data_IF_981459601110
#
_entry.id   IF_981459601110
#
_cell.length_a   1.000
_cell.length_b   1.000
_cell.length_c   1.000
_cell.angle_alpha   90.00
_cell.angle_beta   90.00
_cell.angle_gamma   90.00
#
_symmetry.space_group_name_H-M   'P 1'
#
loop_
_entity.id
_entity.type
_entity.pdbx_description
1 polymer ?
#
# COMPACT_ATOMS: atom_id res chain seq x y z
N UNK A 1 5.25 -2.57 -16.15
CA UNK A 1 4.96 -0.63 -16.28
C UNK A 1 3.75 -0.34 -14.98
N UNK A 2 4.51 0.40 -13.53
CA UNK A 2 3.45 0.64 -12.71
C UNK A 2 2.37 1.56 -13.77
N UNK A 3 1.82 1.65 -13.56
CA UNK A 3 0.76 2.49 -13.96
C UNK A 3 0.57 3.95 -12.80
N UNK A 4 1.16 4.84 -13.08
CA UNK A 4 1.25 6.06 -12.07
C UNK A 4 0.04 6.22 -11.82
N UNK A 5 -0.54 7.17 -10.30
CA UNK A 5 -1.62 7.69 -10.51
C UNK A 5 -1.83 8.79 -11.00
N UNK A 6 -1.08 9.58 -11.57
CA UNK A 6 -1.08 10.42 -12.89
C UNK A 6 -1.51 10.18 -14.12
N UNK A 7 -1.36 8.66 -14.32
CA UNK A 7 -1.60 8.42 -15.88
C UNK A 7 -2.95 7.71 -15.83
N UNK A 8 -3.51 7.20 -14.56
CA UNK A 8 -5.17 6.84 -14.30
C UNK A 8 -5.67 8.62 -14.38
N UNK A 9 -5.31 9.00 -13.57
CA UNK A 9 -5.75 10.95 -13.47
C UNK A 9 -6.24 11.23 -15.18
N UNK A 10 -5.04 11.31 -16.28
CA UNK A 10 -5.16 11.78 -17.11
C UNK A 10 -6.40 11.32 -18.52
N UNK A 11 -7.01 10.17 -17.90
CA UNK A 11 -7.50 9.31 -18.72
C UNK A 11 -8.99 9.23 -18.22
N UNK A 12 -9.15 9.92 -16.91
CA UNK A 12 -10.31 9.98 -16.12
C UNK A 12 -10.57 11.24 -15.69
N UNK A 13 -10.47 12.45 -16.58
CA UNK A 13 -10.42 13.39 -15.96
C UNK A 13 -11.84 14.35 -15.79
N UNK A 14 -13.26 13.48 -15.46
CA UNK A 14 -14.06 14.35 -15.72
C UNK A 14 -14.74 13.50 -13.83
N UNK A 15 -14.06 12.91 -13.14
CA UNK A 15 -13.66 12.52 -11.73
C UNK A 15 -13.55 13.86 -11.08
N UNK A 16 -13.87 14.11 -10.26
CA UNK A 16 -13.30 14.97 -8.86
C UNK A 16 -12.56 13.78 -8.07
N UNK A 17 -11.26 14.34 -7.02
CA UNK A 17 -10.25 13.52 -6.72
C UNK A 17 -10.71 12.17 -5.45
N UNK A 18 -11.50 12.40 -4.86
CA UNK A 18 -12.15 11.44 -4.49
C UNK A 18 -12.38 10.24 -4.79
N UNK A 19 -13.10 10.60 -6.31
CA UNK A 19 -14.01 9.19 -6.91
C UNK A 19 -12.96 8.80 -7.99
N UNK A 20 -11.73 9.87 -8.57
CA UNK A 20 -10.57 8.99 -8.88
C UNK A 20 -9.49 8.40 -8.65
N UNK A 21 -9.56 8.79 -6.84
CA UNK A 21 -8.92 7.75 -5.88
C UNK A 21 -9.35 6.58 -5.76
N UNK A 22 -10.86 6.97 -5.93
CA UNK A 22 -11.52 4.92 -5.17
C UNK A 22 -11.93 4.21 -6.20
N UNK A 23 -11.98 4.85 -7.56
CA UNK A 23 -11.69 4.30 -9.09
C UNK A 23 -10.07 3.39 -9.15
N UNK A 24 -9.65 4.28 -9.23
CA UNK A 24 -7.88 4.20 -8.98
C UNK A 24 -7.36 2.80 -8.24
N UNK A 25 -8.06 2.53 -6.98
CA UNK A 25 -7.80 1.63 -6.04
C UNK A 25 -8.45 0.45 -6.11
N UNK A 26 -9.40 0.62 -7.43
CA UNK A 26 -10.20 -0.79 -7.50
C UNK A 26 -9.50 -1.16 -9.24
N UNK A 27 -9.53 -0.19 -9.78
CA UNK A 27 -10.04 -0.70 -11.35
C UNK A 27 -8.48 -0.29 -12.15
N UNK A 28 -7.34 0.07 -11.26
CA UNK A 28 -5.88 0.63 -12.18
C UNK A 28 -5.34 -0.77 -12.53
N UNK A 29 -4.93 -0.62 -14.31
CA UNK A 29 -5.01 -1.42 -15.35
C UNK A 29 -6.39 -2.35 -15.73
N UNK A 30 -7.44 -2.40 -15.20
CA UNK A 30 -8.75 -2.78 -15.85
C UNK A 30 -9.73 -1.46 -16.48
N UNK A 31 -9.85 -2.05 -17.76
CA UNK A 31 -10.70 -1.34 -17.93
C UNK A 31 -12.31 -1.19 -17.23
N UNK A 32 -13.42 0.03 -17.18
CA UNK A 32 -14.40 0.13 -17.09
C UNK A 32 -15.32 0.98 -17.61
N UNK A 33 -16.43 0.98 -17.26
CA UNK A 33 -17.37 2.34 -17.45
C UNK A 33 -18.06 3.35 -16.98
N UNK A 34 -17.75 4.03 -17.66
CA UNK A 34 -17.37 5.63 -16.27
C UNK A 34 -19.26 5.71 -16.25
N UNK A 35 -20.41 5.40 -16.43
CA UNK A 35 -21.87 5.50 -16.85
C UNK A 35 -22.06 4.77 -15.66
N UNK A 36 -21.33 4.33 -15.14
CA UNK A 36 -21.98 3.15 -14.20
C UNK A 36 -20.94 3.71 -12.43
N UNK A 37 -21.65 3.02 -11.38
CA UNK A 37 -21.05 3.71 -10.02
C UNK A 37 -19.77 2.63 -9.77
N UNK A 38 -19.30 2.64 -8.74
CA UNK A 38 -18.09 1.77 -8.36
C UNK A 38 -18.38 0.90 -8.04
N UNK A 39 -19.92 0.09 -7.72
CA UNK A 39 -20.15 -0.95 -7.55
C UNK A 39 -20.55 -1.98 -8.05
N UNK A 40 -21.42 -1.46 -9.44
CA UNK A 40 -21.49 -1.72 -10.56
C UNK A 40 -20.25 -2.17 -11.39
N UNK A 41 -19.48 -0.86 -11.28
CA UNK A 41 -18.36 -1.62 -12.17
C UNK A 41 -17.01 -2.69 -11.67
N UNK A 42 -17.40 -2.80 -10.34
CA UNK A 42 -16.75 -3.84 -9.31
C UNK A 42 -17.55 -5.28 -9.73
N UNK A 43 -19.10 -5.26 -9.91
CA UNK A 43 -19.63 -6.61 -10.45
C UNK A 43 -19.19 -6.73 -11.82
N UNK A 44 -19.46 -5.78 -12.88
CA UNK A 44 -18.69 -6.19 -14.14
C UNK A 44 -17.92 -6.58 -14.74
N UNK A 45 -16.83 -5.62 -14.26
CA UNK A 45 -15.01 -6.17 -14.28
C UNK A 45 -14.70 -7.04 -13.67
N UNK A 46 -14.68 -6.74 -12.32
CA UNK A 46 -14.47 -9.01 -11.33
C UNK A 46 -15.21 -9.56 -11.08
N UNK A 47 -16.72 -9.43 -10.71
CA UNK A 47 -17.25 -10.51 -10.17
C UNK A 47 -17.04 -11.23 -11.26
N UNK A 48 -18.33 -11.07 -12.53
CA UNK A 48 -18.87 -12.01 -13.68
C UNK A 48 -17.52 -12.11 -14.56
N UNK A 49 -16.29 -11.65 -14.67
CA UNK A 49 -15.23 -12.07 -15.10
C UNK A 49 -14.08 -12.63 -14.29
N UNK A 50 -14.87 -12.90 -13.30
CA UNK A 50 -13.56 -13.51 -12.47
C UNK A 50 -12.81 -14.62 -13.06
N UNK A 51 -13.12 -15.93 -13.44
CA UNK A 51 -12.90 -16.62 -14.18
C UNK A 51 -12.14 -16.44 -15.44
N UNK A 52 -12.41 -15.83 -16.12
CA UNK A 52 -11.63 -14.93 -17.06
C UNK A 52 -10.66 -14.46 -16.90
N UNK A 53 -10.47 -13.30 -15.93
CA UNK A 53 -9.19 -12.99 -15.47
C UNK A 53 -8.41 -14.22 -14.56
N UNK A 54 -8.66 -14.91 -14.10
CA UNK A 54 -8.28 -15.73 -13.22
C UNK A 54 -7.26 -17.02 -14.49
N UNK A 55 -8.11 -17.18 -15.80
CA UNK A 55 -7.84 -17.80 -16.53
C UNK A 55 -6.12 -17.19 -17.71
N UNK A 56 -6.60 -15.54 -17.81
CA UNK A 56 -5.65 -14.93 -18.50
C UNK A 56 -4.13 -14.77 -17.52
N UNK A 57 -4.57 -14.87 -16.74
CA UNK A 57 -3.17 -14.86 -15.67
C UNK A 57 -2.21 -16.29 -15.96
N UNK A 58 -2.57 -17.26 -16.10
CA UNK A 58 -1.99 -18.59 -16.73
C UNK A 58 -0.97 -18.71 -15.48
N UNK A 59 -1.25 -18.31 -14.49
CA UNK A 59 -0.60 -18.48 -13.50
C UNK A 59 -0.74 -20.15 -12.26
N UNK A 60 0.24 -20.59 -11.87
CA UNK A 60 -0.05 -22.20 -10.98
C UNK A 60 -0.42 -22.23 -9.83
N UNK A 61 -1.32 -23.06 -8.90
CA UNK A 61 -2.25 -22.96 -7.62
C UNK A 61 -1.18 -22.02 -6.87
N UNK A 62 -0.01 -22.50 -6.30
CA UNK A 62 0.40 -22.10 -5.49
C UNK A 62 1.11 -20.31 -5.67
N UNK A 63 1.50 -20.05 -7.51
CA UNK A 63 1.30 -18.59 -7.19
C UNK A 63 0.16 -18.10 -6.87
N UNK A 64 -0.84 -18.44 -7.46
CA UNK A 64 -2.29 -17.72 -7.12
C UNK A 64 -2.21 -17.45 -5.39
N UNK A 65 -2.08 -18.66 -4.72
CA UNK A 65 -2.51 -18.88 -3.19
C UNK A 65 -1.10 -17.45 -2.66
N UNK A 66 0.42 -17.50 -3.01
CA UNK A 66 0.87 -16.64 -2.73
C UNK A 66 0.35 -15.29 -2.74
N UNK A 67 0.02 -14.73 -4.16
CA UNK A 67 -0.74 -13.51 -4.23
C UNK A 67 -1.80 -13.29 -3.29
N UNK A 68 -2.95 -14.04 -3.11
CA UNK A 68 -4.07 -14.06 -2.37
C UNK A 68 -3.30 -13.80 -0.77
N UNK A 69 -2.61 -14.49 -0.30
CA UNK A 69 -1.98 -14.35 1.15
C UNK A 69 -1.26 -12.56 0.75
N UNK A 70 -0.77 -12.14 0.15
CA UNK A 70 0.17 -10.92 -0.07
C UNK A 70 -0.59 -9.73 -0.55
N UNK A 71 -2.16 -10.21 -0.62
CA UNK A 71 -3.07 -8.83 -1.37
C UNK A 71 -3.39 -8.42 0.46
N UNK A 72 -3.40 -9.73 1.39
CA UNK A 72 -3.98 -9.47 2.96
C UNK A 72 -3.50 -8.76 3.81
N UNK A 73 -1.66 -8.97 3.94
CA UNK A 73 -1.25 -9.44 4.98
C UNK A 73 0.03 -7.78 4.78
N UNK A 74 0.81 -8.30 5.60
CA UNK A 74 2.38 -7.48 5.82
C UNK A 74 3.10 -7.17 4.43
N UNK A 75 2.61 -7.79 3.49
CA UNK A 75 3.29 -7.98 2.65
C UNK A 75 4.82 -8.56 2.41
N UNK A 76 5.57 -9.07 3.90
CA UNK A 76 6.56 -9.37 4.01
C UNK A 76 6.99 -10.47 2.86
N UNK A 77 7.75 -11.06 2.18
CA UNK A 77 8.50 -11.71 1.30
C UNK A 77 8.29 -13.49 1.91
N UNK A 78 8.80 -13.38 2.92
CA UNK A 78 8.48 -14.64 3.64
C UNK A 78 7.10 -15.43 4.67
N UNK A 79 6.05 -14.10 4.40
CA UNK A 79 4.55 -14.65 4.78
C UNK A 79 3.87 -15.55 4.13
N UNK A 80 4.26 -16.02 3.21
CA UNK A 80 3.90 -16.87 2.01
C UNK A 80 4.77 -18.21 2.49
N UNK A 81 5.68 -18.25 3.07
CA UNK A 81 6.24 -19.36 3.45
C UNK A 81 5.26 -20.46 4.77
N UNK A 82 4.35 -19.75 5.10
CA UNK A 82 3.33 -20.49 6.04
C UNK A 82 2.44 -21.16 4.96
N UNK A 83 2.10 -21.30 4.29
CA UNK A 83 1.70 -21.92 2.85
C UNK A 83 2.06 -22.82 2.00
N UNK A 84 3.58 -21.93 1.58
CA UNK A 84 4.10 -22.86 0.34
C UNK A 84 5.36 -22.99 1.24
N UNK A 85 6.44 -24.23 0.27
CA UNK A 85 7.36 -24.65 1.13
C UNK A 85 9.02 -23.35 0.35
N UNK A 86 9.57 -22.95 1.27
CA UNK A 86 11.20 -22.19 1.52
C UNK A 86 11.41 -22.82 0.52
N UNK A 87 11.87 -23.70 -0.39
CA UNK A 87 12.26 -24.24 -1.37
C UNK A 87 11.66 -23.54 -2.83
N UNK A 88 10.10 -24.02 -2.38
CA UNK A 88 9.51 -23.30 -4.18
C UNK A 88 8.82 -21.89 -4.04
N UNK A 89 8.95 -20.98 -2.99
CA UNK A 89 8.63 -19.97 -2.46
C UNK A 89 9.70 -18.63 -3.37
N UNK A 90 10.79 -19.14 -3.31
CA UNK A 90 11.61 -18.43 -3.98
C UNK A 90 11.99 -18.24 -5.54
N UNK A 91 11.54 -19.39 -6.37
CA UNK A 91 11.31 -19.44 -7.51
C UNK A 91 10.02 -19.08 -7.74
N UNK A 92 8.88 -19.21 -7.03
CA UNK A 92 8.00 -18.76 -7.34
C UNK A 92 8.12 -16.87 -7.42
N UNK A 93 8.38 -16.44 -6.31
CA UNK A 93 8.68 -15.02 -5.87
C UNK A 93 9.32 -14.22 -7.39
N UNK A 94 10.63 -14.83 -7.83
CA UNK A 94 11.04 -14.34 -8.99
C UNK A 94 10.02 -14.74 -10.10
N UNK A 95 10.01 -15.04 -10.74
CA UNK A 95 8.65 -15.56 -11.68
C UNK A 95 7.64 -14.33 -11.88
N UNK A 96 7.09 -14.02 -10.36
CA UNK A 96 6.14 -12.92 -9.76
C UNK A 96 6.93 -12.00 -10.59
N UNK A 97 7.98 -11.20 -10.07
CA UNK A 97 8.66 -10.06 -10.49
C UNK A 97 9.38 -10.48 -12.20
N UNK A 98 9.38 -10.94 -12.42
CA UNK A 98 10.04 -11.52 -14.01
C UNK A 98 8.68 -11.03 -14.64
N UNK A 99 7.37 -11.44 -14.27
CA UNK A 99 6.17 -11.02 -14.42
C UNK A 99 5.59 -9.25 -14.94
N UNK A 100 6.09 -9.14 -13.77
CA UNK A 100 5.76 -7.53 -13.68
C UNK A 100 4.49 -7.22 -12.62
N UNK A 101 4.11 -8.87 -12.06
CA UNK A 101 2.65 -9.18 -11.06
C UNK A 101 2.90 -8.08 -9.73
N UNK A 102 4.31 -8.75 -9.35
CA UNK A 102 4.56 -7.97 -8.06
C UNK A 102 6.02 -6.79 -8.32
N UNK A 103 6.38 -6.02 -7.19
CA UNK A 103 7.66 -5.21 -7.03
C UNK A 103 8.55 -5.55 -6.05
N UNK A 104 9.80 -5.59 -5.74
CA UNK A 104 10.16 -5.79 -4.64
C UNK A 104 10.65 -4.06 -4.09
N UNK A 105 9.94 -3.87 -2.95
CA UNK A 105 10.42 -2.66 -2.17
C UNK A 105 11.17 -3.33 -0.89
N UNK A 106 13.09 -2.94 -1.37
CA UNK A 106 13.63 -3.16 -0.26
C UNK A 106 13.30 -2.71 1.05
N UNK A 107 13.53 -2.98 2.06
CA UNK A 107 14.13 -2.94 3.39
C UNK A 107 15.08 -1.91 3.42
N UNK A 108 14.03 -0.83 4.29
CA UNK A 108 15.28 0.24 4.50
C UNK A 108 16.49 0.07 5.66
N UNK A 109 16.08 -0.71 6.43
CA UNK A 109 16.87 -1.12 7.78
C UNK A 109 18.05 -2.13 7.66
N UNK A 110 19.03 -1.14 8.29
CA UNK A 110 20.66 -1.57 8.24
C UNK A 110 20.78 -3.40 9.27
N UNK A 111 21.05 -3.65 8.91
CA UNK A 111 21.61 -5.09 9.62
C UNK A 111 21.83 -4.68 10.59
N UNK A 112 22.04 -5.61 11.52
CA UNK A 112 22.25 -5.67 13.16
C UNK A 112 23.68 -5.66 13.41
N UNK A 113 24.57 -5.22 13.37
CA UNK A 113 25.97 -5.15 13.61
C UNK A 113 26.12 -6.30 14.77
N UNK A 114 26.88 -7.59 14.79
CA UNK A 114 26.68 -8.42 15.62
C UNK A 114 28.59 -7.94 15.48
N UNK A 115 28.40 -7.78 17.38
CA UNK A 115 29.13 -7.63 18.12
C UNK A 115 30.13 -9.22 18.99
N UNK A 116 31.13 -9.76 18.83
CA UNK A 116 31.25 -11.34 19.12
C UNK A 116 31.18 -10.76 21.04
N UNK A 117 31.54 -9.83 21.06
CA UNK A 117 31.11 -9.78 23.06
C UNK A 117 29.59 -9.42 22.97
N UNK A 118 28.43 -9.09 22.43
CA UNK A 118 27.18 -8.35 23.00
C UNK A 118 26.38 -9.38 22.51
N UNK A 119 25.88 -10.44 23.31
CA UNK A 119 24.72 -11.09 22.90
C UNK A 119 23.62 -10.35 21.93
N UNK A 120 22.77 -10.93 21.14
CA UNK A 120 21.99 -10.60 20.16
C UNK A 120 20.89 -10.40 21.26
N UNK A 121 19.87 -9.84 21.48
CA UNK A 121 18.91 -9.59 22.42
C UNK A 121 17.35 -10.74 21.80
N UNK A 122 17.29 -11.81 22.94
CA UNK A 122 16.05 -13.27 22.55
C UNK A 122 15.48 -13.01 21.83
N UNK A 123 14.82 -12.05 21.56
CA UNK A 123 13.36 -12.03 20.88
C UNK A 123 14.36 -11.39 19.38
N UNK A 124 15.93 -10.93 18.82
CA UNK A 124 15.93 -10.47 17.69
C UNK A 124 16.55 -11.59 16.84
N UNK A 125 16.82 -13.01 18.08
CA UNK A 125 17.67 -13.82 17.46
C UNK A 125 17.27 -14.42 15.79
N UNK A 126 15.85 -15.00 15.71
CA UNK A 126 15.54 -15.35 14.68
C UNK A 126 14.56 -14.34 13.50
N UNK A 127 14.86 -13.11 13.84
CA UNK A 127 14.41 -11.96 12.80
C UNK A 127 15.59 -11.79 12.04
N UNK A 128 14.46 -11.75 11.05
CA UNK A 128 15.28 -11.24 9.37
C UNK A 128 15.14 -10.26 9.20
N UNK A 129 16.00 -9.33 8.60
CA UNK A 129 15.51 -8.28 7.38
C UNK A 129 15.05 -9.02 6.30
N UNK A 130 13.54 -8.33 6.05
CA UNK A 130 13.08 -9.01 4.82
C UNK A 130 12.41 -7.82 3.83
N UNK A 131 12.69 -7.75 2.74
CA UNK A 131 11.97 -6.68 1.92
C UNK A 131 10.63 -7.33 1.59
N UNK A 132 9.67 -6.33 1.16
CA UNK A 132 7.74 -6.23 1.10
C UNK A 132 7.89 -6.83 -0.67
N UNK A 133 6.96 -7.22 -1.00
CA UNK A 133 6.37 -7.61 -2.20
C UNK A 133 5.08 -6.73 -2.45
N UNK A 134 4.67 -5.84 -3.48
CA UNK A 134 4.18 -5.21 -3.53
C UNK A 134 3.41 -5.14 -4.86
N UNK A 135 1.74 -5.42 -5.43
CA UNK A 135 1.67 -5.52 -6.15
C UNK A 135 2.09 -4.15 -7.00
N UNK A 136 2.30 -4.56 -8.62
CA UNK A 136 2.47 -3.55 -9.47
C UNK A 136 1.18 -2.91 -10.08
N UNK A 137 -0.33 -3.45 -9.87
CA UNK A 137 -1.59 -3.07 -10.22
C UNK A 137 -1.81 -2.69 -9.32
N UNK A 138 -3.21 -1.80 -8.49
CA UNK A 138 -4.18 -2.13 -7.62
C UNK A 138 -5.19 -2.75 -8.33
N UNK A 139 -6.06 -2.96 -9.34
CA UNK A 139 -7.17 -3.91 -9.56
C UNK A 139 -6.14 -5.32 -9.53
N UNK A 140 -5.45 -5.92 -9.24
CA UNK A 140 -5.00 -7.31 -9.60
C UNK A 140 -4.77 -7.36 -7.79
N UNK A 141 -4.68 -6.34 -7.24
CA UNK A 141 -4.89 -6.54 -5.56
C UNK A 141 -5.84 -6.66 -4.94
N UNK A 142 -6.67 -6.13 -5.77
CA UNK A 142 -8.06 -5.93 -5.46
C UNK A 142 -8.76 -7.39 -5.77
N UNK A 143 -8.83 -7.68 -6.73
CA UNK A 143 -8.62 -8.97 -7.49
C UNK A 143 -8.15 -10.08 -6.52
N UNK A 144 -7.21 -10.36 -6.53
CA UNK A 144 -7.26 -11.23 -5.23
C UNK A 144 -7.30 -10.66 -3.55
N UNK A 145 -7.62 -9.71 -3.08
CA UNK A 145 -7.98 -10.14 -2.09
C UNK A 145 -9.40 -10.01 -1.61
N UNK A 146 -10.37 -9.46 -2.77
CA UNK A 146 -12.00 -9.61 -2.67
C UNK A 146 -12.49 -10.78 -3.56
N UNK A 147 -11.52 -11.23 -4.53
CA UNK A 147 -12.61 -11.81 -5.69
C UNK A 147 -12.08 -13.35 -5.55
N UNK A 148 -10.61 -13.94 -6.42
CA UNK A 148 -10.02 -14.82 -5.39
C UNK A 148 -10.60 -15.92 -4.53
N UNK A 149 -10.57 -15.07 -3.00
CA UNK A 149 -10.93 -16.04 -2.05
C UNK A 149 -12.76 -16.23 -2.16
N UNK A 150 -12.96 -15.81 -3.01
CA UNK A 150 -14.56 -15.79 -2.47
C UNK A 150 -15.22 -16.53 -4.39
N UNK A 151 -14.24 -16.95 -4.96
CA UNK A 151 -14.50 -17.51 -6.17
C UNK A 151 -16.04 -18.59 -6.02
N UNK A 152 -15.85 -19.70 -4.90
CA UNK A 152 -16.87 -20.56 -4.76
C UNK A 152 -18.68 -19.63 -4.36
N UNK A 153 -18.49 -18.25 -3.89
CA UNK A 153 -20.13 -17.42 -3.91
C UNK A 153 -19.97 -17.22 -5.29
N UNK A 154 -19.26 -17.25 -6.26
CA UNK A 154 -19.45 -16.91 -7.55
C UNK A 154 -19.73 -17.94 -8.29
N UNK A 155 -19.39 -19.11 -8.22
CA UNK A 155 -20.22 -20.42 -8.54
C UNK A 155 -21.59 -20.76 -8.12
N UNK A 156 -21.81 -20.00 -7.17
CA UNK A 156 -23.41 -20.51 -5.86
C UNK A 156 -23.80 -18.95 -6.21
N UNK A 157 -23.02 -18.06 -7.47
CA UNK A 157 -24.45 -17.00 -7.53
C UNK A 157 -24.74 -15.87 -6.61
N UNK A 158 -24.18 -15.88 -5.29
CA UNK A 158 -24.14 -15.29 -4.64
C UNK A 158 -23.38 -13.98 -4.48
N UNK A 159 -23.68 -13.12 -5.26
CA UNK A 159 -22.94 -11.58 -6.22
C UNK A 159 -23.04 -10.45 -4.93
N UNK A 160 -24.42 -10.80 -4.33
CA UNK A 160 -24.80 -9.47 -3.29
C UNK A 160 -23.59 -9.94 -1.91
N UNK A 161 -23.78 -11.23 -1.42
CA UNK A 161 -22.78 -11.19 -0.81
C UNK A 161 -21.06 -10.73 -0.72
N UNK A 162 -20.73 -11.43 -2.18
CA UNK A 162 -19.52 -10.61 -2.25
C UNK A 162 -19.41 -9.45 -2.27
N UNK A 163 -20.55 -8.52 -2.83
CA UNK A 163 -20.63 -6.84 -2.66
C UNK A 163 -20.78 -6.44 -1.11
N UNK A 164 -21.38 -7.02 -0.53
CA UNK A 164 -21.35 -6.42 0.88
C UNK A 164 -19.61 -6.51 1.17
N UNK A 165 -19.55 -7.79 1.62
CA UNK A 165 -18.28 -7.92 1.89
C UNK A 165 -17.21 -6.89 1.50
N UNK A 166 -17.22 -6.34 0.05
CA UNK A 166 -16.55 -5.76 -0.53
C UNK A 166 -16.97 -4.06 0.36
N UNK A 167 -18.20 -3.85 0.42
CA UNK A 167 -18.32 -2.36 1.10
C UNK A 167 -17.85 -2.15 2.02
N UNK A 168 -17.98 -3.56 3.02
CA UNK A 168 -17.90 -3.37 4.52
C UNK A 168 -16.25 -3.07 4.67
N UNK A 169 -15.48 -3.70 3.68
CA UNK A 169 -13.86 -3.32 3.99
C UNK A 169 -13.02 -3.15 3.18
N UNK A 170 -13.71 -1.78 1.81
CA UNK A 170 -12.85 -1.44 1.06
C UNK A 170 -12.17 -0.08 1.86
N UNK A 171 -12.84 0.62 2.55
CA UNK A 171 -12.09 1.70 3.50
C UNK A 171 -10.58 0.98 4.11
N UNK A 172 -10.79 -0.33 4.43
CA UNK A 172 -9.36 -1.19 4.95
C UNK A 172 -8.39 -1.64 3.69
N UNK A 173 -8.84 -1.37 2.83
CA UNK A 173 -8.46 -2.35 1.64
C UNK A 173 -7.49 -1.29 0.86
N UNK A 174 -8.34 -0.29 0.73
CA UNK A 174 -7.61 1.48 0.23
C UNK A 174 -6.65 2.04 1.08
N UNK A 175 -6.58 1.70 2.55
CA UNK A 175 -5.82 2.49 3.15
C UNK A 175 -4.45 1.99 3.08
N UNK A 176 -3.88 0.97 2.29
CA UNK A 176 -2.77 0.76 1.39
C UNK A 176 -2.32 1.71 0.43
N UNK A 177 -3.27 1.64 -0.71
CA UNK A 177 -3.50 2.22 -1.90
C UNK A 177 -3.11 3.71 -1.63
N UNK A 178 -4.10 4.09 -0.37
CA UNK A 178 -3.59 5.75 -0.20
C UNK A 178 -2.34 5.85 0.09
N UNK A 179 -1.47 5.40 1.22
CA UNK A 179 -0.23 4.81 1.55
C UNK A 179 0.87 5.21 -0.18
N UNK A 180 0.85 4.70 -0.67
CA UNK A 180 1.68 4.07 -1.84
C UNK A 180 1.05 5.47 -2.46
N UNK A 181 -0.29 5.76 -2.72
CA UNK A 181 -0.01 7.83 -3.26
C UNK A 181 0.51 8.44 -2.73
N UNK A 182 0.64 8.43 -1.36
CA UNK A 182 0.98 9.18 -0.62
C UNK A 182 2.71 9.52 -1.07
N UNK A 183 3.07 8.19 -1.44
CA UNK A 183 4.96 8.14 -1.07
C UNK A 183 5.14 8.79 -2.83
N UNK A 184 3.81 8.71 -3.60
CA UNK A 184 4.26 8.91 -4.95
C UNK A 184 4.40 10.74 -4.65
N UNK A 185 3.18 11.05 -4.17
CA UNK A 185 2.94 12.66 -3.89
C UNK A 185 4.17 12.91 -3.62
N UNK A 186 4.77 12.57 -2.16
CA UNK A 186 5.73 13.27 -1.59
C UNK A 186 6.87 13.19 -2.19
N UNK A 187 7.06 12.08 -3.10
CA UNK A 187 8.52 11.62 -3.61
C UNK A 187 8.40 13.24 -4.97
N UNK A 188 7.18 13.33 -5.95
CA UNK A 188 7.39 14.47 -6.36
C UNK A 188 7.47 16.26 -5.90
N UNK A 189 6.81 16.46 -4.85
CA UNK A 189 6.87 17.51 -3.88
C UNK A 189 8.25 17.71 -3.70
N UNK A 190 9.20 16.67 -2.61
CA UNK A 190 10.61 16.71 -2.67
C UNK A 190 11.40 16.68 -3.95
N UNK A 191 11.09 16.43 -5.10
CA UNK A 191 11.71 16.36 -6.31
C UNK A 191 12.73 15.46 -6.15
N UNK A 192 12.31 14.13 -5.51
CA UNK A 192 13.17 12.66 -5.55
C UNK A 192 12.67 11.72 -5.96
N UNK A 193 13.61 10.63 -6.45
CA UNK A 193 13.04 9.34 -7.29
C UNK A 193 12.10 8.39 -6.61
N UNK A 194 12.03 8.45 -5.26
CA UNK A 194 11.43 7.42 -4.46
C UNK A 194 11.57 7.48 -3.23
N UNK A 195 10.39 7.34 -2.22
CA UNK A 195 9.86 7.45 -1.24
C UNK A 195 9.76 6.30 -0.66
N UNK A 196 10.05 5.75 0.21
CA UNK A 196 9.96 4.49 1.03
C UNK A 196 8.62 3.99 2.62
N UNK A 197 8.44 2.95 2.27
CA UNK A 197 8.71 2.78 3.79
C UNK A 197 9.78 2.54 4.65
N UNK A 198 9.78 2.73 5.62
CA UNK A 198 10.73 1.94 6.86
C UNK A 198 9.92 1.18 7.97
N UNK A 199 10.61 -0.17 8.24
CA UNK A 199 9.85 -1.34 8.97
C UNK A 199 11.41 -1.68 9.64
N UNK A 200 11.22 -2.29 10.46
CA UNK A 200 12.04 -2.57 11.57
C UNK A 200 11.15 -4.09 12.55
N UNK A 201 12.09 -4.87 13.61
CA UNK A 201 11.59 -5.28 14.51
C UNK A 201 10.38 -4.98 15.49
N UNK A 202 10.54 -3.71 15.36
CA UNK A 202 9.94 -2.50 16.56
C UNK A 202 8.82 -1.55 16.38
N UNK A 203 9.08 -1.00 14.98
CA UNK A 203 8.51 -0.30 14.03
C UNK A 203 8.26 -0.21 12.98
N UNK A 204 7.31 0.33 12.37
CA UNK A 204 6.89 0.69 10.91
C UNK A 204 6.55 2.35 10.42
N UNK A 205 7.02 2.75 9.83
CA UNK A 205 6.64 4.01 9.31
C UNK A 205 6.52 4.18 8.05
N UNK A 206 5.34 4.62 7.83
CA UNK A 206 4.33 4.54 6.08
C UNK A 206 5.16 5.21 5.28
N UNK A 207 5.88 6.76 5.19
CA UNK A 207 6.62 7.22 4.25
C UNK A 207 8.51 7.43 5.06
N UNK A 208 8.89 7.12 4.27
CA UNK A 208 10.57 6.92 4.77
C UNK A 208 11.41 7.69 3.53
N UNK A 209 12.24 8.93 3.78
CA UNK A 209 12.68 9.27 2.75
C UNK A 209 14.09 9.72 3.81
N UNK A 210 15.29 9.32 3.31
CA UNK A 210 16.84 9.90 3.88
C UNK A 210 17.66 9.76 2.72
N UNK A 211 18.75 10.96 2.51
CA UNK A 211 19.67 10.89 1.94
C UNK A 211 20.45 12.46 2.56
N UNK A 212 21.41 12.19 2.32
CA UNK A 212 23.04 12.57 3.37
C UNK A 212 22.37 13.28 4.81
N UNK A 213 22.34 14.67 5.28
CA UNK A 213 22.03 15.11 5.95
C UNK A 213 20.28 15.27 6.59
N UNK A 214 19.53 15.13 5.00
CA UNK A 214 18.04 15.47 5.26
C UNK A 214 17.48 13.93 5.25
N UNK A 215 16.49 14.36 6.26
CA UNK A 215 15.18 13.34 6.56
C UNK A 215 13.81 13.84 6.77
N UNK A 216 13.04 12.63 6.34
CA UNK A 216 11.59 13.15 6.33
C UNK A 216 11.30 11.96 6.76
N UNK A 217 10.25 11.59 7.66
CA UNK A 217 9.56 10.41 8.40
C UNK A 217 7.83 11.06 8.06
N UNK A 218 6.97 10.45 7.94
CA UNK A 218 5.52 10.50 7.64
C UNK A 218 4.62 9.13 8.05
N UNK A 219 3.41 9.71 8.34
CA UNK A 219 2.20 8.47 8.66
C UNK A 219 1.21 9.12 7.07
N UNK A 220 0.28 7.77 7.10
CA UNK A 220 -0.60 8.10 6.13
C UNK A 220 -1.73 7.64 7.13
N UNK A 221 -2.20 8.41 7.14
CA UNK A 221 -4.43 7.71 7.74
C UNK A 221 -5.35 8.00 6.42
N UNK A 222 -5.82 6.97 6.32
CA UNK A 222 -7.10 6.95 5.28
C UNK A 222 -8.27 6.45 6.48
N UNK A 223 -8.62 7.11 7.25
CA UNK A 223 -9.91 6.87 7.61
C UNK A 223 -10.85 7.96 7.65
N UNK A 224 -12.63 8.09 7.85
CA UNK A 224 -13.34 9.05 7.93
C UNK A 224 -13.01 10.23 9.48
N UNK A 225 -12.15 9.84 10.69
CA UNK A 225 -11.90 10.37 11.54
C UNK A 225 -10.57 10.90 11.26
N UNK A 226 -10.82 12.62 11.67
CA UNK A 226 -10.12 13.36 11.51
C UNK A 226 -8.91 12.98 12.34
N UNK A 227 -7.47 13.43 11.58
CA UNK A 227 -6.12 13.07 12.38
C UNK A 227 -5.78 14.01 13.47
N UNK A 228 -5.50 13.80 14.29
CA UNK A 228 -5.52 14.70 15.59
C UNK A 228 -3.87 14.52 16.18
N UNK A 229 -3.35 15.05 16.90
CA UNK A 229 -2.13 15.65 17.25
C UNK A 229 -1.36 13.97 17.72
N UNK A 230 -2.01 13.06 18.49
CA UNK A 230 -1.45 11.92 18.97
C UNK A 230 -0.48 11.02 18.16
N UNK A 231 -1.53 10.95 16.59
CA UNK A 231 -0.24 10.73 15.46
C UNK A 231 0.64 11.32 15.27
N UNK A 232 1.15 12.65 15.17
CA UNK A 232 2.13 12.99 15.20
C UNK A 232 3.23 12.67 16.55
N UNK A 233 2.27 12.61 17.65
CA UNK A 233 3.40 12.09 19.14
C UNK A 233 3.70 10.81 18.71
N UNK A 234 2.74 9.44 17.99
CA UNK A 234 3.45 8.38 17.72
C UNK A 234 4.54 8.54 16.95
N UNK A 235 4.35 9.29 15.58
CA UNK A 235 5.28 9.56 14.73
C UNK A 235 6.99 9.71 15.50
N UNK A 236 6.96 11.17 16.07
CA UNK A 236 8.25 11.39 16.76
C UNK A 236 8.65 10.47 18.07
N UNK A 237 7.93 9.47 18.59
CA UNK A 237 8.05 8.33 19.18
C UNK A 237 8.70 7.54 18.80
N UNK A 238 8.33 6.96 17.59
CA UNK A 238 9.28 6.25 16.32
C UNK A 238 10.65 6.59 15.59
N UNK A 239 10.42 8.27 16.20
CA UNK A 239 11.99 8.56 15.40
C UNK A 239 13.06 8.81 16.52
N UNK A 240 12.35 8.99 17.73
CA UNK A 240 13.58 8.52 18.95
C UNK A 240 13.55 7.56 19.17
N UNK A 241 12.84 6.48 18.79
CA UNK A 241 13.25 5.22 18.97
C UNK A 241 14.50 4.22 17.91
N UNK A 242 14.25 4.97 16.33
CA UNK A 242 15.43 4.73 15.42
C UNK A 242 16.24 5.79 15.56
N UNK A 243 16.48 6.41 17.09
CA UNK A 243 17.92 7.47 16.92
C UNK A 243 18.06 8.39 16.04
N UNK A 244 16.64 9.27 14.84
CA UNK A 244 16.61 9.50 13.63
C UNK A 244 16.12 11.06 14.31
N UNK A 245 16.63 12.08 13.96
CA UNK A 245 16.21 13.12 13.73
C UNK A 245 15.92 13.60 12.55
N UNK A 246 14.32 13.40 12.21
CA UNK A 246 14.14 13.58 10.83
C UNK A 246 14.03 15.42 10.95
N UNK A 247 14.06 16.28 9.83
CA UNK A 247 13.94 17.60 9.02
C UNK A 247 12.39 17.96 8.89
N UNK A 248 11.81 16.86 8.46
CA UNK A 248 10.33 17.01 8.36
C UNK A 248 9.59 15.79 8.82
N UNK A 249 8.99 15.67 8.97
CA UNK A 249 7.22 15.62 9.99
C UNK A 249 6.39 15.14 8.69
N UNK A 250 6.08 14.45 8.07
CA UNK A 250 4.42 14.70 6.52
C UNK A 250 3.52 13.74 7.21
N UNK A 251 2.68 14.53 7.59
CA UNK A 251 1.01 13.69 7.53
C UNK A 251 0.50 13.73 6.49
N UNK A 252 -0.37 12.55 6.42
CA UNK A 252 -1.42 12.60 5.04
C UNK A 252 -2.87 12.14 5.89
N UNK A 253 -4.02 12.67 5.19
CA UNK A 253 -5.23 12.18 6.12
C UNK A 253 -6.61 12.69 4.79
N UNK A 254 -6.75 11.22 4.68
CA UNK A 254 -7.80 11.24 3.89
C UNK A 254 -9.13 12.53 4.74
N UNK A 255 -9.86 12.40 5.60
CA UNK A 255 -10.56 13.52 6.07
C UNK A 255 -10.11 15.00 6.51
N UNK A 256 -8.83 14.90 6.78
CA UNK A 256 -8.55 16.45 7.40
C UNK A 256 -7.72 16.47 8.88
N UNK A 257 -7.44 17.89 9.59
CA UNK A 257 -6.62 17.28 10.66
C UNK A 257 -7.58 18.03 11.62
N UNK A 258 -7.57 17.91 13.12
CA UNK A 258 -7.97 18.87 13.91
C UNK A 258 -7.49 20.34 14.58
N UNK A 259 -8.13 20.96 14.45
CA UNK A 259 -7.86 22.26 15.08
C UNK A 259 -6.75 22.33 15.90
N UNK A 260 -6.77 21.96 16.84
CA UNK A 260 -5.38 21.72 17.71
C UNK A 260 -4.61 21.51 17.25
N UNK A 261 -4.06 20.61 15.98
CA UNK A 261 -2.84 20.36 15.20
C UNK A 261 -2.65 21.37 14.22
N UNK A 262 -3.49 21.98 13.95
CA UNK A 262 -3.42 23.12 12.88
C UNK A 262 -2.83 24.37 12.91
N UNK A 263 -3.22 25.12 14.31
CA UNK A 263 -3.15 25.90 15.16
C UNK A 263 -2.13 25.93 15.74
N UNK A 264 -1.02 24.32 15.86
CA UNK A 264 0.30 24.74 16.56
C UNK A 264 1.38 25.37 15.25
N UNK A 265 1.22 25.07 13.94
CA UNK A 265 1.86 25.15 13.22
C UNK A 265 3.35 25.03 13.08
N UNK A 266 3.72 23.99 13.69
CA UNK A 266 5.08 23.34 13.96
C UNK A 266 5.99 23.48 12.47
N UNK A 267 7.04 24.09 12.61
CA UNK A 267 7.86 24.45 11.42
C UNK A 267 8.41 23.36 10.84
N UNK A 268 8.55 22.44 11.14
CA UNK A 268 8.90 21.14 10.39
C UNK A 268 7.59 19.91 10.40
N UNK A 269 6.60 20.42 10.31
CA UNK A 269 5.21 19.52 10.09
C UNK A 269 4.78 20.28 8.93
N UNK A 270 4.84 19.24 7.74
CA UNK A 270 3.52 18.95 6.89
C UNK A 270 2.29 18.09 6.92
N UNK A 271 1.31 19.15 6.62
CA UNK A 271 -0.17 18.09 6.44
C UNK A 271 -0.67 18.55 5.10
N UNK A 272 -0.85 17.26 4.71
CA UNK A 272 -1.46 17.24 3.37
C UNK A 272 -2.81 16.44 3.52
N UNK A 273 -4.06 16.42 2.85
CA UNK A 273 -4.90 15.94 2.66
C UNK A 273 -5.25 15.31 1.11
N UNK A 274 -6.45 14.73 0.55
CA UNK A 274 -6.52 13.92 -0.51
C UNK A 274 -6.74 14.81 -1.47
N UNK A 275 -6.95 16.25 -1.12
CA UNK A 275 -7.47 17.39 -2.09
C UNK A 275 -5.78 17.79 -2.64
N UNK A 276 -5.23 18.02 -1.74
CA UNK A 276 -3.68 17.88 -2.34
C UNK A 276 -2.70 17.17 -3.49
N UNK A 277 -3.58 16.43 -3.67
CA UNK A 277 -3.54 15.16 -4.90
C UNK A 277 -3.38 15.53 -6.18
N UNK A 278 -4.33 16.90 -6.56
CA UNK A 278 -4.35 17.41 -7.79
C UNK A 278 -2.70 18.10 -8.03
N UNK A 279 -1.92 18.14 -7.93
CA UNK A 279 -0.32 18.21 -7.59
C UNK A 279 0.32 17.48 -8.56
N UNK A 280 -0.68 15.61 -8.16
CA UNK A 280 0.00 14.59 -9.16
C UNK A 280 -0.81 14.67 -10.46
N UNK A 281 -1.56 15.57 -10.63
CA UNK A 281 -1.97 16.34 -12.10
C UNK A 281 -1.27 17.04 -12.84
N UNK A 282 -0.71 17.47 -12.40
CA UNK A 282 0.07 19.01 -12.72
C UNK A 282 1.50 18.37 -13.48
N UNK A 283 1.72 18.85 -14.60
CA UNK A 283 2.73 19.07 -15.37
C UNK A 283 3.39 17.40 -15.27
#
# INVERSE_FOLDING_TARGET
>A
MIIKFRDFSKLNKSFNIKELFDFYSVFDGFDFDFKLDLYDNILNVFILRAFDILNSLGLEENALKALCILSKNNRKRYSINKSIPHFQALGLINKLLEKNILILEKSQEKPIVKNKRQKIKKELRTYNIQDKLIFANQGLRFYFYFIYPNLNLIVEKKYNEILETIKNNLENYQSFAFELLCKEFLAKKLKVEQVYSFWNYYCEIDLYYQKDNFCVLGEAKFKERKVCKNILNILKNKAKQLKIQPNLYVLFSKSGFSKELIAKKEHNLLLYTLDDFILLNEV
#
